data_IF_572765288452
#
_entry.id   IF_572765288452
#
_cell.length_a   1.000
_cell.length_b   1.000
_cell.length_c   1.000
_cell.angle_alpha   90.00
_cell.angle_beta   90.00
_cell.angle_gamma   90.00
#
_symmetry.space_group_name_H-M   'P 1'
#
loop_
_entity.id
_entity.type
_entity.pdbx_description
1 polymer ?
#
# COMPACT_ATOMS: atom_id res chain seq x y z
N UNK A 1 -54.34 40.89 -74.64
CA UNK A 1 -53.97 39.92 -74.73
C UNK A 1 -53.62 38.74 -73.44
N UNK A 2 -54.22 38.19 -72.44
CA UNK A 2 -54.28 37.65 -71.08
C UNK A 2 -54.33 36.08 -71.82
N UNK A 3 -53.19 35.27 -71.70
CA UNK A 3 -52.85 33.74 -70.91
C UNK A 3 -52.73 33.30 -70.02
N UNK A 4 -54.37 32.86 -69.31
CA UNK A 4 -54.03 32.17 -68.38
C UNK A 4 -53.32 30.61 -68.47
N UNK A 5 -52.38 30.33 -67.68
CA UNK A 5 -51.71 28.75 -67.71
C UNK A 5 -52.35 27.82 -66.31
N UNK A 6 -52.82 27.07 -66.46
CA UNK A 6 -53.28 26.54 -65.38
C UNK A 6 -52.62 25.34 -64.49
N UNK A 7 -51.89 25.78 -63.64
CA UNK A 7 -50.87 25.09 -63.19
C UNK A 7 -51.48 23.67 -62.35
N UNK A 8 -50.98 22.34 -62.47
CA UNK A 8 -51.86 21.38 -61.62
C UNK A 8 -51.32 21.19 -60.88
N UNK A 9 -51.72 21.22 -59.10
CA UNK A 9 -50.43 20.39 -58.43
C UNK A 9 -50.58 19.41 -57.93
N UNK A 10 -50.15 18.23 -58.09
CA UNK A 10 -49.75 16.80 -57.57
C UNK A 10 -49.41 16.76 -56.10
N UNK A 11 -50.80 16.70 -55.56
CA UNK A 11 -50.32 16.44 -53.63
C UNK A 11 -50.08 14.50 -53.31
N UNK A 12 -48.36 15.11 -52.93
CA UNK A 12 -48.34 13.76 -52.74
C UNK A 12 -48.22 13.47 -51.37
N UNK A 13 -49.69 13.06 -50.97
CA UNK A 13 -49.70 12.02 -49.99
C UNK A 13 -48.25 11.55 -48.66
N UNK A 14 -47.72 12.26 -48.27
CA UNK A 14 -46.65 11.31 -47.28
C UNK A 14 -47.51 10.49 -46.15
N UNK A 15 -47.70 9.14 -46.34
CA UNK A 15 -48.09 8.08 -45.16
C UNK A 15 -46.89 8.22 -44.31
N UNK A 16 -47.03 8.63 -42.86
CA UNK A 16 -45.59 8.71 -42.11
C UNK A 16 -46.61 7.26 -41.21
N UNK A 17 -46.22 6.16 -41.28
CA UNK A 17 -46.38 5.13 -40.54
C UNK A 17 -45.45 5.29 -39.27
N UNK A 18 -46.11 5.16 -37.72
CA UNK A 18 -45.13 5.01 -37.10
C UNK A 18 -44.04 3.75 -37.16
N UNK A 19 -42.78 4.03 -37.21
CA UNK A 19 -41.63 3.10 -36.46
C UNK A 19 -41.89 2.56 -35.41
N UNK A 20 -42.58 1.72 -35.19
CA UNK A 20 -42.20 0.92 -34.07
C UNK A 20 -40.83 0.73 -33.48
N UNK A 21 -40.10 1.45 -32.78
CA UNK A 21 -38.79 1.19 -32.09
C UNK A 21 -39.08 0.22 -31.33
N UNK A 22 -38.68 -1.16 -31.83
CA UNK A 22 -38.69 -2.43 -31.05
C UNK A 22 -37.65 -2.04 -29.92
N UNK A 23 -37.66 -1.98 -29.00
CA UNK A 23 -36.91 -1.95 -27.24
C UNK A 23 -36.35 -3.31 -27.24
N UNK A 24 -34.83 -3.55 -27.91
CA UNK A 24 -34.29 -4.76 -27.63
C UNK A 24 -34.21 -4.64 -25.99
N UNK A 25 -34.66 -5.77 -25.40
CA UNK A 25 -34.58 -5.67 -23.75
C UNK A 25 -33.18 -5.55 -23.69
N UNK A 26 -33.02 -4.59 -23.14
CA UNK A 26 -31.76 -4.02 -21.97
C UNK A 26 -31.92 -5.53 -20.96
N UNK A 27 -32.37 -5.60 -20.91
CA UNK A 27 -31.68 -6.99 -19.70
C UNK A 27 -31.08 -8.13 -20.47
N UNK A 28 -31.55 -8.65 -21.89
CA UNK A 28 -30.50 -9.63 -22.60
C UNK A 28 -29.00 -9.22 -22.56
N UNK A 29 -29.00 -8.15 -23.03
CA UNK A 29 -27.85 -7.25 -23.50
C UNK A 29 -26.70 -6.99 -22.15
N UNK A 30 -27.32 -6.56 -20.80
CA UNK A 30 -26.43 -6.40 -19.87
C UNK A 30 -26.46 -8.03 -19.10
N UNK A 31 -26.88 -9.05 -19.40
CA UNK A 31 -26.61 -10.05 -19.13
C UNK A 31 -25.34 -10.65 -19.80
N UNK A 32 -25.67 -10.50 -21.49
CA UNK A 32 -24.78 -10.98 -22.18
C UNK A 32 -23.28 -10.01 -21.96
N UNK A 33 -23.56 -8.56 -21.59
CA UNK A 33 -22.20 -8.03 -21.15
C UNK A 33 -21.42 -8.28 -19.74
N UNK A 34 -22.19 -8.85 -18.68
CA UNK A 34 -21.52 -9.28 -17.50
C UNK A 34 -20.89 -10.46 -17.98
N UNK A 35 -21.40 -11.50 -18.75
CA UNK A 35 -20.53 -12.66 -18.80
C UNK A 35 -19.51 -12.79 -19.52
N UNK A 36 -19.95 -11.59 -20.96
CA UNK A 36 -18.10 -11.74 -21.32
C UNK A 36 -17.41 -10.72 -20.93
N UNK A 37 -17.44 -10.39 -19.65
CA UNK A 37 -16.68 -9.55 -18.58
C UNK A 37 -16.19 -10.34 -17.69
N UNK A 38 -16.61 -11.12 -17.45
CA UNK A 38 -16.98 -12.23 -15.88
C UNK A 38 -15.77 -13.31 -16.72
N UNK A 39 -15.84 -13.71 -18.23
CA UNK A 39 -14.73 -14.62 -18.98
C UNK A 39 -13.83 -13.71 -19.16
N UNK A 40 -13.54 -12.88 -19.45
CA UNK A 40 -12.15 -11.70 -19.95
C UNK A 40 -11.42 -11.54 -18.34
N UNK A 41 -12.29 -11.47 -17.42
CA UNK A 41 -11.50 -11.25 -16.23
C UNK A 41 -10.88 -12.71 -15.77
N UNK A 42 -11.81 -13.69 -15.72
CA UNK A 42 -11.52 -15.11 -15.07
C UNK A 42 -10.09 -15.45 -16.17
N UNK A 43 -9.86 -15.26 -17.24
CA UNK A 43 -8.72 -15.67 -17.86
C UNK A 43 -7.89 -14.61 -17.93
N UNK A 44 -7.91 -13.29 -17.48
CA UNK A 44 -6.92 -12.21 -17.18
C UNK A 44 -6.39 -12.99 -15.54
N UNK A 45 -6.85 -12.69 -14.98
CA UNK A 45 -6.59 -12.89 -13.72
C UNK A 45 -6.14 -14.48 -14.10
N UNK A 46 -6.52 -15.43 -14.14
CA UNK A 46 -5.92 -16.81 -14.44
C UNK A 46 -4.02 -16.63 -15.02
N UNK A 47 -4.09 -15.98 -16.29
CA UNK A 47 -3.12 -15.73 -16.71
C UNK A 47 -2.07 -14.67 -16.14
N UNK A 48 -2.49 -13.95 -15.34
CA UNK A 48 -1.89 -13.05 -14.36
C UNK A 48 -1.26 -13.66 -13.07
N UNK A 49 -2.15 -14.82 -12.74
CA UNK A 49 -2.02 -15.88 -11.56
C UNK A 49 -0.86 -16.65 -12.04
N UNK A 50 -0.31 -17.25 -13.02
CA UNK A 50 0.19 -18.05 -13.61
C UNK A 50 1.26 -17.36 -14.21
N UNK A 51 1.72 -16.20 -14.25
CA UNK A 51 2.90 -15.67 -14.77
C UNK A 51 3.84 -15.51 -13.98
N UNK A 52 4.60 -16.44 -13.37
CA UNK A 52 5.81 -15.95 -12.69
C UNK A 52 6.80 -14.86 -13.32
N UNK A 53 6.62 -14.50 -14.33
CA UNK A 53 7.36 -13.81 -15.40
C UNK A 53 7.26 -12.32 -15.42
N UNK A 54 5.55 -11.66 -14.60
CA UNK A 54 5.37 -10.83 -14.16
C UNK A 54 5.43 -10.47 -12.91
N UNK A 55 5.66 -11.09 -12.06
CA UNK A 55 5.59 -11.36 -10.72
C UNK A 55 6.95 -10.06 -10.68
N UNK A 56 7.27 -9.24 -10.23
CA UNK A 56 8.29 -8.81 -10.02
C UNK A 56 9.45 -9.55 -9.23
N UNK A 57 10.37 -9.98 -9.49
CA UNK A 57 11.12 -10.40 -8.48
C UNK A 57 11.74 -10.03 -7.41
N UNK A 58 11.40 -10.27 -5.66
CA UNK A 58 11.52 -9.23 -4.39
C UNK A 58 13.12 -8.83 -4.85
N UNK A 59 13.43 -8.05 -5.23
CA UNK A 59 15.02 -7.05 -4.99
C UNK A 59 15.18 -7.06 -4.23
N UNK A 60 16.10 -8.50 -3.72
CA UNK A 60 16.88 -8.82 -2.69
C UNK A 60 17.91 -8.05 -3.03
N UNK A 61 17.88 -6.73 -2.33
CA UNK A 61 19.45 -5.96 -2.25
C UNK A 61 20.00 -6.96 -0.87
N UNK A 62 20.95 -7.25 -1.46
CA UNK A 62 22.12 -7.79 -0.20
C UNK A 62 22.11 -6.52 -0.01
N UNK A 63 21.54 -6.66 1.67
CA UNK A 63 21.66 -6.04 2.81
C UNK A 63 23.39 -5.55 3.39
N UNK A 64 23.77 -4.58 2.47
CA UNK A 64 24.96 -3.71 2.64
C UNK A 64 25.03 -3.36 3.83
N UNK A 65 24.21 -3.14 4.51
CA UNK A 65 23.84 -2.14 5.87
C UNK A 65 22.81 -3.24 7.16
N UNK A 66 23.74 -4.06 7.43
CA UNK A 66 23.75 -4.80 8.58
C UNK A 66 23.79 -6.21 8.46
N UNK A 67 24.67 -6.79 9.88
CA UNK A 67 24.98 -8.19 10.07
C UNK A 67 23.59 -9.12 10.43
N UNK A 68 23.16 -9.84 8.86
CA UNK A 68 22.25 -11.01 8.79
C UNK A 68 20.76 -10.82 8.58
N UNK A 69 20.65 -11.75 7.66
CA UNK A 69 18.79 -11.69 7.44
C UNK A 69 18.45 -11.87 8.05
N UNK A 70 17.13 -11.54 8.13
CA UNK A 70 15.88 -11.76 9.28
C UNK A 70 15.87 -13.26 9.25
N UNK A 71 16.10 -13.58 10.35
CA UNK A 71 16.02 -15.20 10.77
C UNK A 71 14.74 -15.68 12.17
N UNK A 72 13.53 -14.85 11.96
CA UNK A 72 12.52 -14.61 12.71
C UNK A 72 11.58 -16.04 12.02
N UNK A 73 10.93 -16.17 12.61
CA UNK A 73 10.10 -17.50 12.79
C UNK A 73 8.33 -17.23 11.98
N UNK A 74 8.13 -15.90 12.40
CA UNK A 74 6.90 -15.18 11.77
C UNK A 74 6.30 -15.73 9.92
N UNK A 75 5.40 -16.34 9.78
CA UNK A 75 5.48 -16.55 8.43
C UNK A 75 3.59 -16.05 8.09
N UNK A 76 3.19 -15.08 9.04
CA UNK A 76 1.90 -14.62 9.12
C UNK A 76 1.43 -13.64 7.94
N UNK A 77 0.19 -13.23 7.78
CA UNK A 77 0.03 -12.08 6.60
C UNK A 77 0.88 -10.95 7.09
N UNK A 78 1.17 -10.47 8.18
CA UNK A 78 1.83 -9.48 8.50
C UNK A 78 3.10 -8.94 7.40
N UNK A 79 3.82 -10.50 7.10
CA UNK A 79 5.12 -10.33 7.17
C UNK A 79 5.14 -9.59 5.17
N UNK A 80 4.06 -9.89 4.27
CA UNK A 80 4.29 -9.34 3.18
C UNK A 80 4.01 -7.86 2.94
N UNK A 81 2.87 -7.63 4.29
CA UNK A 81 3.10 -6.14 4.12
C UNK A 81 3.85 -4.99 4.72
N UNK A 82 4.52 -5.84 5.55
CA UNK A 82 6.04 -5.33 6.28
C UNK A 82 7.23 -5.16 5.03
N UNK A 83 7.31 -6.55 4.44
CA UNK A 83 8.18 -6.11 3.30
C UNK A 83 7.92 -5.33 2.50
N UNK A 84 6.62 -4.86 1.77
CA UNK A 84 5.77 -3.78 1.19
C UNK A 84 5.96 -2.47 1.79
N UNK A 85 6.00 -2.31 2.97
CA UNK A 85 6.12 -0.83 3.58
C UNK A 85 7.26 -0.39 3.38
N UNK A 86 8.27 -1.81 3.80
CA UNK A 86 9.79 -1.27 3.82
C UNK A 86 10.08 -0.78 2.50
N UNK A 87 10.01 -1.99 1.19
CA UNK A 87 10.32 -1.09 0.10
C UNK A 87 9.83 0.06 -0.23
N UNK A 88 8.70 0.37 -0.57
CA UNK A 88 8.40 1.55 -0.47
C UNK A 88 8.86 2.61 0.20
N UNK A 89 8.87 2.46 1.17
CA UNK A 89 9.92 4.13 1.70
C UNK A 89 11.44 3.73 1.60
N UNK A 90 11.91 2.81 0.72
CA UNK A 90 13.03 2.46 0.86
C UNK A 90 14.20 2.24 1.92
N UNK A 91 13.23 1.21 3.01
CA UNK A 91 14.18 1.16 4.21
C UNK A 91 14.69 -0.47 3.87
N UNK A 92 15.70 -0.98 4.70
CA UNK A 92 16.47 -2.37 3.91
C UNK A 92 15.29 -2.94 5.22
N UNK A 93 14.75 -4.32 3.82
CA UNK A 93 13.95 -5.13 4.57
C UNK A 93 14.12 -5.85 6.01
N UNK A 94 15.19 -6.57 5.64
CA UNK A 94 15.28 -7.43 6.89
C UNK A 94 15.81 -6.45 8.33
N UNK A 95 15.74 -5.11 8.13
CA UNK A 95 16.26 -4.49 9.52
C UNK A 95 14.54 -3.99 9.77
N UNK A 96 14.03 -3.64 8.96
CA UNK A 96 12.37 -3.44 9.30
C UNK A 96 11.46 -4.97 10.11
N UNK A 97 12.23 -6.28 9.07
CA UNK A 97 11.11 -6.96 9.54
C UNK A 97 11.67 -7.54 10.97
N UNK A 98 12.59 -7.08 11.46
CA UNK A 98 13.31 -7.25 13.03
C UNK A 98 12.81 -6.25 13.81
N UNK A 99 12.67 -5.10 13.07
CA UNK A 99 12.30 -3.78 14.22
C UNK A 99 10.73 -4.35 14.50
N UNK A 100 9.81 -4.70 13.25
CA UNK A 100 8.82 -5.16 13.59
C UNK A 100 8.17 -6.78 14.62
N UNK A 101 9.25 -7.16 14.59
CA UNK A 101 9.32 -8.29 15.33
C UNK A 101 9.71 -7.62 17.27
N UNK A 102 10.88 -6.80 17.32
CA UNK A 102 11.20 -6.32 18.41
C UNK A 102 9.77 -5.34 19.00
N UNK A 103 9.15 -4.77 18.05
CA UNK A 103 8.38 -3.98 18.55
C UNK A 103 7.23 -4.18 19.57
N UNK A 104 6.33 -5.38 18.40
CA UNK A 104 5.49 -6.25 18.52
C UNK A 104 5.04 -7.52 18.94
N UNK A 105 6.00 -8.50 18.44
CA UNK A 105 6.15 -9.65 18.05
C UNK A 105 5.22 -10.03 17.05
N UNK A 106 4.86 -9.40 16.14
CA UNK A 106 3.82 -9.65 15.16
C UNK A 106 2.37 -9.48 15.88
N UNK A 107 1.87 -9.12 16.76
CA UNK A 107 0.97 -8.59 17.31
C UNK A 107 0.38 -7.71 17.49
N UNK A 108 -1.01 -7.09 15.96
CA UNK A 108 -1.23 -6.32 15.76
C UNK A 108 -2.23 -5.39 16.50
N UNK A 109 -2.27 -5.94 17.71
CA UNK A 109 -3.44 -5.67 18.62
C UNK A 109 -2.56 -5.12 20.12
N UNK A 110 -1.07 -5.29 19.63
CA UNK A 110 -0.21 -4.60 20.85
C UNK A 110 -0.54 -3.32 21.60
N UNK A 111 -0.26 -3.24 22.34
CA UNK A 111 -0.59 -1.45 23.43
C UNK A 111 0.88 -1.58 24.34
N UNK A 112 1.47 -0.40 24.08
CA UNK A 112 2.72 -0.57 25.54
C UNK A 112 2.53 0.37 26.61
N UNK A 113 2.90 0.17 27.52
CA UNK A 113 2.71 1.12 28.91
C UNK A 113 2.64 2.63 28.33
N UNK A 114 3.43 3.02 27.69
CA UNK A 114 3.63 4.53 27.24
C UNK A 114 2.23 4.59 25.93
N UNK A 115 1.84 3.75 25.92
CA UNK A 115 0.14 4.05 24.88
C UNK A 115 0.82 3.95 23.31
N UNK A 116 2.27 3.43 22.52
CA UNK A 116 2.47 3.10 22.00
C UNK A 116 1.48 1.97 21.43
N UNK A 117 1.16 2.41 19.74
CA UNK A 117 -0.09 0.76 19.29
C UNK A 117 0.40 0.20 17.89
N UNK A 118 -0.07 -0.75 17.84
CA UNK A 118 0.35 -1.73 16.65
C UNK A 118 1.57 -2.43 16.22
N UNK A 119 1.61 -3.25 15.29
CA UNK A 119 2.63 -4.00 14.44
C UNK A 119 4.00 -2.84 15.08
N UNK A 120 4.24 -1.99 14.22
CA UNK A 120 5.70 -1.10 14.76
C UNK A 120 5.70 -0.22 15.62
N UNK A 121 4.41 -0.44 16.40
CA UNK A 121 4.10 0.13 17.97
C UNK A 121 4.68 2.12 17.71
N UNK A 122 3.97 2.48 17.14
CA UNK A 122 3.83 3.99 16.99
C UNK A 122 3.03 4.88 17.87
N UNK A 123 3.97 5.82 18.57
CA UNK A 123 3.02 6.33 19.28
C UNK A 123 1.86 7.45 18.94
N UNK A 124 0.65 7.94 19.43
CA UNK A 124 -0.47 8.08 19.06
C UNK A 124 -0.03 9.70 18.13
N UNK A 125 0.28 10.33 18.84
CA UNK A 125 0.96 11.63 18.36
C UNK A 125 2.07 11.81 16.69
N UNK A 126 2.75 10.82 16.75
CA UNK A 126 3.29 10.28 15.48
C UNK A 126 2.46 9.66 14.43
N UNK A 127 1.43 8.62 14.87
CA UNK A 127 0.48 8.27 13.97
C UNK A 127 -0.22 9.42 13.50
N UNK A 128 -0.73 10.30 13.87
CA UNK A 128 -1.54 11.86 13.74
C UNK A 128 -0.49 12.65 12.73
N UNK A 129 1.05 12.60 13.21
CA UNK A 129 1.77 13.48 12.33
C UNK A 129 1.67 12.81 10.51
N UNK A 130 2.24 11.36 10.88
CA UNK A 130 2.22 10.77 9.72
C UNK A 130 0.48 10.11 9.12
N UNK A 131 -0.09 11.03 9.69
CA UNK A 131 -1.61 10.86 9.30
C UNK A 131 -1.94 9.42 8.83
N UNK A 132 -1.75 8.23 9.41
CA UNK A 132 -2.08 6.97 9.78
C UNK A 132 -2.91 6.46 10.95
N UNK A 133 -4.08 5.59 10.75
CA UNK A 133 -4.47 4.44 11.93
C UNK A 133 -3.39 4.06 12.29
N UNK A 134 -3.09 4.31 13.24
CA UNK A 134 -2.30 3.01 14.47
C UNK A 134 -3.11 1.92 14.53
N UNK A 135 -4.30 1.82 14.28
CA UNK A 135 -5.13 0.26 14.78
C UNK A 135 -5.00 -0.44 13.03
N UNK A 136 -5.09 0.28 11.88
CA UNK A 136 -4.74 -0.43 10.86
C UNK A 136 -3.52 -0.91 10.62
N UNK A 137 -3.18 -2.60 10.48
CA UNK A 137 -2.00 -3.18 10.43
C UNK A 137 -1.55 -2.64 9.35
N UNK A 138 -2.09 -2.21 7.99
CA UNK A 138 -1.23 -2.04 7.12
C UNK A 138 -0.97 -0.74 7.05
N UNK A 139 -1.65 0.49 7.61
CA UNK A 139 -1.31 2.16 7.39
C UNK A 139 -0.18 1.90 8.87
N UNK A 140 -0.09 1.48 10.07
CA UNK A 140 0.69 1.07 10.87
C UNK A 140 2.24 0.97 10.52
N UNK A 141 2.32 -0.38 9.74
CA UNK A 141 3.57 -0.75 9.13
C UNK A 141 3.50 0.38 8.21
N UNK A 142 3.35 0.76 7.30
CA UNK A 142 3.68 1.93 6.43
C UNK A 142 3.92 3.00 7.25
N UNK A 143 3.45 3.71 8.04
CA UNK A 143 3.51 4.67 9.12
C UNK A 143 5.27 4.33 9.69
N UNK A 144 5.20 2.93 10.00
CA UNK A 144 6.44 2.86 10.97
C UNK A 144 7.64 2.81 10.22
N UNK A 145 7.61 2.61 8.77
CA UNK A 145 8.69 2.48 7.75
C UNK A 145 9.06 3.96 7.54
N UNK A 146 8.03 4.71 6.64
CA UNK A 146 7.97 5.56 6.68
C UNK A 146 8.98 7.25 7.96
N UNK A 147 8.26 6.85 9.17
CA UNK A 147 8.98 7.28 10.16
C UNK A 147 10.81 6.68 10.72
N UNK A 148 10.78 5.88 10.00
CA UNK A 148 12.23 4.94 10.55
C UNK A 148 13.19 5.64 9.47
N UNK A 149 12.69 6.05 8.14
CA UNK A 149 13.14 6.32 6.77
C UNK A 149 13.46 7.95 6.85
N UNK A 150 12.48 8.84 7.92
CA UNK A 150 12.83 9.74 7.76
C UNK A 150 13.70 10.40 9.31
N UNK A 151 14.12 9.43 9.98
CA UNK A 151 14.86 9.35 11.00
C UNK A 151 16.49 8.69 10.13
N UNK A 152 16.01 7.68 9.70
CA UNK A 152 17.52 8.10 8.80
C UNK A 152 18.08 8.96 7.96
N UNK A 153 17.44 9.85 7.26
CA UNK A 153 17.14 10.84 6.32
C UNK A 153 18.26 12.01 7.33
N UNK A 154 17.27 12.28 8.52
CA UNK A 154 17.83 13.05 9.47
C UNK A 154 19.27 12.74 10.03
N UNK A 155 19.71 11.34 10.29
CA UNK A 155 21.21 11.16 11.28
C UNK A 155 21.95 10.40 10.01
N UNK A 156 21.49 10.34 8.81
CA UNK A 156 22.64 9.10 7.93
C UNK A 156 22.93 7.89 8.44
N UNK A 157 22.39 7.50 8.96
CA UNK A 157 22.55 6.07 9.53
C UNK A 157 21.52 5.48 10.18
N UNK A 158 21.47 4.22 9.48
CA UNK A 158 19.94 3.25 10.15
C UNK A 158 20.37 2.56 12.05
N UNK A 159 21.75 2.67 12.11
CA UNK A 159 21.73 2.42 13.77
C UNK A 159 21.36 3.63 14.88
N UNK A 160 21.51 4.86 14.25
CA UNK A 160 21.03 6.38 14.79
C UNK A 160 19.68 6.15 14.54
N UNK A 161 18.84 6.13 12.92
CA UNK A 161 17.41 5.86 12.96
C UNK A 161 16.74 4.91 14.10
N UNK A 162 17.31 3.80 14.15
CA UNK A 162 16.18 2.71 15.41
C UNK A 162 16.59 3.18 16.86
N UNK A 163 18.06 4.05 17.14
CA UNK A 163 17.96 4.81 18.45
C UNK A 163 16.73 5.58 18.29
N UNK A 164 16.94 6.70 17.67
CA UNK A 164 15.90 7.90 17.45
C UNK A 164 14.37 7.17 17.19
N UNK A 165 14.32 6.39 16.85
CA UNK A 165 12.94 5.46 16.53
C UNK A 165 12.37 4.92 17.85
N UNK A 166 13.39 4.28 18.55
CA UNK A 166 12.99 4.10 19.88
C UNK A 166 12.75 5.21 21.14
N UNK A 167 13.84 6.16 21.12
CA UNK A 167 14.21 7.18 22.39
C UNK A 167 13.55 7.92 22.05
N UNK A 168 13.20 8.67 20.25
CA UNK A 168 13.02 9.72 19.90
C UNK A 168 14.06 10.53 19.73
N UNK A 169 14.01 10.91 18.43
CA UNK A 169 15.42 12.24 17.44
C UNK A 169 15.73 13.24 18.63
N UNK A 170 15.27 14.00 19.42
CA UNK A 170 15.83 15.22 20.21
C UNK A 170 16.78 13.91 21.57
N UNK A 171 16.40 12.25 21.24
CA UNK A 171 17.40 12.03 22.92
C UNK A 171 18.57 11.89 21.54
N UNK A 172 18.67 11.57 20.39
CA UNK A 172 20.12 11.22 20.12
C UNK A 172 20.86 12.43 19.54
N UNK A 173 19.83 13.73 19.65
CA UNK A 173 20.38 14.63 19.40
C UNK A 173 21.53 15.48 20.05
N UNK A 174 20.40 15.40 21.60
CA UNK A 174 21.16 15.44 22.97
C UNK A 174 22.40 14.79 23.42
N UNK A 175 22.96 13.69 23.16
CA UNK A 175 23.44 12.89 22.73
C UNK A 175 24.91 12.61 21.84
N UNK A 176 24.62 13.03 20.58
CA UNK A 176 25.50 13.05 19.44
C UNK A 176 25.50 11.73 19.26
N UNK A 177 25.12 10.56 19.13
CA UNK A 177 24.41 9.26 19.28
C UNK A 177 23.60 8.51 20.03
N UNK A 178 23.71 7.23 20.11
CA UNK A 178 23.04 6.49 20.95
C UNK A 178 22.82 6.79 21.91
N UNK A 179 21.84 7.54 22.57
CA UNK A 179 21.72 7.66 23.95
C UNK A 179 22.09 6.21 24.61
N UNK A 180 22.64 6.80 26.36
CA UNK A 180 23.14 5.83 27.28
C UNK A 180 21.74 5.33 27.65
N UNK A 181 20.53 5.03 27.44
CA UNK A 181 20.01 4.11 28.05
C UNK A 181 19.87 2.68 27.79
N UNK A 182 19.77 1.83 28.73
CA UNK A 182 19.89 0.59 28.60
C UNK A 182 18.85 0.45 27.10
N UNK A 183 17.43 0.10 27.54
CA UNK A 183 16.67 -0.54 26.89
C UNK A 183 16.73 0.08 24.93
N UNK A 184 17.71 2.11 24.83
CA UNK A 184 17.70 1.84 23.53
C UNK A 184 18.97 1.19 23.23
N UNK A 185 20.05 0.85 23.74
CA UNK A 185 21.07 0.11 23.69
C UNK A 185 21.09 -0.90 23.15
N UNK A 186 20.39 -1.50 24.21
CA UNK A 186 19.71 -3.72 23.40
C UNK A 186 18.98 -3.42 22.31
N UNK A 187 18.42 -2.31 22.45
CA UNK A 187 17.20 -2.12 20.98
C UNK A 187 17.83 -2.45 19.94
N UNK A 188 18.69 -1.35 19.74
CA UNK A 188 19.66 -1.22 18.41
C UNK A 188 21.02 -2.29 18.50
N UNK A 189 21.27 -2.92 19.40
CA UNK A 189 22.35 -4.14 19.43
C UNK A 189 21.02 -5.68 19.05
N UNK A 190 19.87 -5.60 18.98
CA UNK A 190 19.20 -6.83 18.60
C UNK A 190 18.80 -6.33 17.04
N UNK A 191 18.33 -5.18 16.89
CA UNK A 191 18.06 -5.10 15.15
C UNK A 191 19.05 -4.78 14.72
N UNK A 192 20.01 -4.20 14.58
CA UNK A 192 21.14 -3.81 14.27
C UNK A 192 22.57 -5.07 14.08
N UNK A 193 22.52 -5.51 15.16
CA UNK A 193 24.12 -6.27 15.52
C UNK A 193 24.82 -5.65 15.88
N UNK A 194 25.55 -6.27 16.94
CA UNK A 194 26.60 -5.79 17.99
C UNK A 194 28.07 -6.05 16.73
#
# INVERSE_FOLDING_TARGET
MTRRILGLVIGLALVSGPVAAQSLSTKSSARLFKNQTKVLDGRASEQYRNSVRLKPKPIYTPSKWGNGSYQGKYRGPYLAMAQEAALLHGVPVDLFLKLVQQESNWNATAKSHKGALGLAQLMPQTARLLRVDPLDPQQNLEGGARYLKEQYQKFGSWRLALAAYNAGPGAVEKYGGVPPYEETRNYVRIIWGG
#
